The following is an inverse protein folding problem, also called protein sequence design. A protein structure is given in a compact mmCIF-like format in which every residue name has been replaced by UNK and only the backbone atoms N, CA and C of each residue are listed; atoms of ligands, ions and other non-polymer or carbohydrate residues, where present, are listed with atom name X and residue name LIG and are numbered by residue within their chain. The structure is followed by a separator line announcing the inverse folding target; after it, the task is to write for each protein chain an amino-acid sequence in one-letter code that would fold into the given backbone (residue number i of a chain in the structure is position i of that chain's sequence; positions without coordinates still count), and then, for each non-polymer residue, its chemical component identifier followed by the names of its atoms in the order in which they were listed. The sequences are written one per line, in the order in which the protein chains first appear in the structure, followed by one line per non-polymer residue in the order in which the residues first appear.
data_IF_208333381636
#
_entry.id   IF_208333381636
#
_cell.length_a   1.000
_cell.length_b   1.000
_cell.length_c   1.000
_cell.angle_alpha   90.00
_cell.angle_beta   90.00
_cell.angle_gamma   90.00
#
_symmetry.space_group_name_H-M   'P 1'
#
loop_
_entity.id
_entity.type
_entity.pdbx_description
1 polymer ?
#
# COMPACT_ATOMS: atom_id res chain seq x y z
N UNK A 1 -7.11 -18.04 -1.99
CA UNK A 1 -6.19 -16.98 -2.77
C UNK A 1 -6.73 -15.70 -3.81
N UNK A 2 -8.12 -15.81 -3.82
CA UNK A 2 -8.93 -15.21 -4.55
C UNK A 2 -8.64 -13.18 -4.39
N UNK A 3 -8.94 -13.57 -3.16
CA UNK A 3 -9.17 -11.81 -2.33
C UNK A 3 -7.32 -10.88 -2.57
N UNK A 4 -6.55 -12.06 -2.14
CA UNK A 4 -5.08 -11.64 -2.41
C UNK A 4 -4.50 -11.58 -3.88
N UNK A 5 -5.01 -12.47 -4.32
CA UNK A 5 -4.46 -12.02 -5.99
C UNK A 5 -5.06 -10.75 -7.01
N UNK A 6 -6.27 -10.29 -6.60
CA UNK A 6 -7.29 -9.72 -6.76
C UNK A 6 -6.73 -7.87 -6.11
N UNK A 7 -5.91 -8.26 -5.00
CA UNK A 7 -5.99 -7.11 -4.39
C UNK A 7 -4.30 -6.90 -5.37
N UNK A 8 -3.20 -7.89 -5.60
CA UNK A 8 -2.34 -7.85 -6.23
C UNK A 8 -2.37 -6.98 -7.85
N UNK A 9 -3.38 -7.27 -8.29
CA UNK A 9 -4.05 -6.81 -10.03
C UNK A 9 -4.55 -5.70 -9.88
N UNK A 10 -5.17 -5.21 -8.69
CA UNK A 10 -5.30 -3.82 -8.41
C UNK A 10 -4.27 -2.53 -8.72
N UNK A 11 -3.30 -3.11 -8.00
CA UNK A 11 -1.57 -2.07 -7.48
C UNK A 11 -1.05 -2.48 -9.08
N UNK A 12 -0.98 -3.81 -9.71
CA UNK A 12 -0.19 -3.61 -11.44
C UNK A 12 -1.37 -2.78 -12.34
N UNK A 13 -2.70 -2.78 -11.94
CA UNK A 13 -3.96 -1.83 -12.44
C UNK A 13 -3.28 -0.37 -12.35
N UNK A 14 -3.07 0.10 -11.34
CA UNK A 14 -2.85 1.81 -10.50
C UNK A 14 -1.19 1.88 -11.21
N UNK A 15 -0.54 0.91 -11.38
CA UNK A 15 0.88 1.44 -11.37
C UNK A 15 0.90 1.53 -13.00
N UNK A 16 0.32 0.89 -13.67
CA UNK A 16 0.08 1.36 -15.20
C UNK A 16 -0.39 2.75 -15.80
N UNK A 17 0.48 3.28 -16.53
CA UNK A 17 0.26 4.45 -17.02
C UNK A 17 -0.75 4.65 -17.89
N UNK A 18 -1.45 3.84 -18.82
CA UNK A 18 -2.31 3.62 -19.29
C UNK A 18 -3.67 3.69 -18.92
N UNK A 19 -4.08 3.35 -17.22
CA UNK A 19 -5.16 3.93 -16.61
C UNK A 19 -5.49 4.51 -15.99
N UNK A 20 -4.03 5.37 -15.92
CA UNK A 20 -4.81 7.16 -14.72
C UNK A 20 -6.01 7.75 -15.00
N UNK A 21 -6.07 8.30 -16.29
CA UNK A 21 -7.73 7.83 -16.97
C UNK A 21 -9.00 7.82 -15.63
N UNK A 22 -8.99 6.17 -15.81
CA UNK A 22 -10.04 5.50 -15.01
C UNK A 22 -9.30 5.76 -13.39
N UNK A 23 -8.46 5.61 -13.23
CA UNK A 23 -7.83 5.68 -11.25
C UNK A 23 -8.09 6.91 -11.19
N UNK A 24 -7.87 8.33 -11.96
CA UNK A 24 -8.51 9.44 -11.49
C UNK A 24 -10.08 9.65 -11.00
N UNK A 25 -10.80 8.75 -11.93
CA UNK A 25 -12.18 8.80 -12.20
C UNK A 25 -12.73 8.27 -10.93
N UNK A 26 -11.91 6.79 -10.63
CA UNK A 26 -12.11 6.16 -9.81
C UNK A 26 -12.02 6.99 -8.00
N UNK A 27 -10.84 7.79 -8.19
CA UNK A 27 -10.77 8.63 -7.33
C UNK A 27 -11.88 9.74 -7.03
N UNK A 28 -12.29 10.34 -8.19
CA UNK A 28 -12.87 11.53 -7.90
C UNK A 28 -14.46 10.44 -7.65
N UNK A 29 -15.29 9.19 -8.08
CA UNK A 29 -16.29 8.93 -7.22
C UNK A 29 -16.02 8.60 -6.10
N UNK A 30 -15.03 7.75 -5.56
CA UNK A 30 -15.52 7.31 -3.95
C UNK A 30 -14.61 8.40 -2.76
N UNK A 31 -13.95 9.44 -3.77
CA UNK A 31 -13.88 11.08 -2.59
C UNK A 31 -14.65 11.79 -2.42
N UNK A 32 -15.48 12.12 -3.72
CA UNK A 32 -16.34 13.06 -4.12
C UNK A 32 -15.59 14.56 -4.10
N UNK A 33 -14.59 13.91 -4.55
CA UNK A 33 -13.18 15.40 -4.74
C UNK A 33 -13.66 15.58 -6.72
N UNK A 34 -12.86 16.85 -6.95
CA UNK A 34 -13.43 17.42 -7.98
C UNK A 34 -11.85 16.52 -8.67
N UNK A 35 -11.53 16.72 -9.89
CA UNK A 35 -10.45 15.99 -10.82
C UNK A 35 -9.23 16.68 -10.85
N UNK A 36 -9.21 18.19 -10.59
CA UNK A 36 -8.01 19.09 -9.99
C UNK A 36 -7.64 18.27 -8.54
N UNK A 37 -8.70 17.90 -7.61
CA UNK A 37 -7.86 17.71 -6.15
C UNK A 37 -7.67 16.14 -6.35
N UNK A 38 -8.18 15.10 -7.28
CA UNK A 38 -7.94 13.86 -7.27
C UNK A 38 -6.58 13.28 -8.47
N UNK A 39 -6.41 14.45 -9.31
CA UNK A 39 -5.12 14.55 -9.74
C UNK A 39 -4.08 15.14 -8.59
N UNK A 40 -3.87 15.98 -8.17
CA UNK A 40 -3.05 16.78 -6.87
C UNK A 40 -2.72 15.33 -5.77
N UNK A 41 -3.58 14.93 -5.39
CA UNK A 41 -3.71 13.73 -4.11
C UNK A 41 -2.94 12.30 -4.66
N UNK A 42 -3.02 11.83 -6.06
CA UNK A 42 -2.87 10.67 -6.27
C UNK A 42 -1.18 11.15 -6.96
N UNK A 43 -0.80 12.19 -7.25
CA UNK A 43 0.47 12.50 -8.31
C UNK A 43 1.30 11.71 -7.24
N UNK A 44 1.80 11.66 -6.05
CA UNK A 44 2.59 10.97 -5.57
C UNK A 44 2.90 9.60 -5.78
N UNK A 45 1.70 8.49 -6.52
CA UNK A 45 1.61 7.17 -6.87
C UNK A 45 1.57 7.12 -7.84
N UNK A 46 1.86 8.12 -8.82
CA UNK A 46 1.81 7.86 -10.49
C UNK A 46 3.18 8.36 -10.50
N UNK A 47 4.35 8.49 -9.62
CA UNK A 47 5.77 8.89 -9.94
C UNK A 47 6.91 7.68 -9.96
N UNK A 48 6.65 6.69 -10.45
CA UNK A 48 7.58 5.34 -10.45
C UNK A 48 8.47 5.55 -9.54
N UNK A 49 9.92 6.27 -10.12
CA UNK A 49 10.99 6.56 -9.26
C UNK A 49 10.80 6.89 -7.93
N UNK A 50 9.69 7.10 -7.84
CA UNK A 50 9.64 7.23 -5.95
C UNK A 50 8.86 6.24 -5.22
N UNK A 51 8.78 5.40 -6.10
CA UNK A 51 8.57 3.87 -5.60
C UNK A 51 7.76 3.86 -3.99
N UNK A 52 6.68 4.86 -4.03
CA UNK A 52 5.68 4.99 -2.78
C UNK A 52 3.96 3.83 -2.92
N UNK A 53 3.97 3.35 -4.44
CA UNK A 53 3.83 2.90 -4.22
C UNK A 53 3.73 0.94 -4.93
N UNK A 54 3.72 0.50 -4.40
CA UNK A 54 4.17 -0.72 -5.00
C UNK A 54 3.99 -1.74 -5.82
N UNK A 55 4.32 -2.65 -6.53
CA UNK A 55 4.22 -3.31 -7.57
C UNK A 55 2.82 -4.22 -7.76
N UNK A 56 2.73 -5.00 -6.70
CA UNK A 56 1.86 -6.04 -6.61
C UNK A 56 1.21 -5.75 -4.69
N UNK A 57 1.47 -4.90 -4.22
CA UNK A 57 1.01 -5.31 -2.84
C UNK A 57 2.04 -5.74 -1.73
N UNK A 58 3.75 -5.98 -2.47
CA UNK A 58 4.66 -6.72 -1.18
C UNK A 58 4.36 -5.42 -0.13
N UNK A 59 5.16 -6.34 0.81
CA UNK A 59 4.77 -6.33 2.39
C UNK A 59 6.25 -6.45 2.64
N UNK A 60 6.65 -5.63 3.49
CA UNK A 60 7.83 -5.66 4.39
C UNK A 60 8.02 -5.61 5.56
N UNK A 61 8.07 -6.82 6.19
CA UNK A 61 8.48 -7.31 7.89
C UNK A 61 9.22 -5.87 8.91
N UNK A 62 10.34 -5.91 8.26
CA UNK A 62 11.24 -4.92 8.50
C UNK A 62 10.74 -3.35 8.84
N UNK A 63 10.24 -2.51 7.95
CA UNK A 63 9.41 -1.57 7.72
C UNK A 63 8.27 -1.43 8.97
N UNK A 64 7.31 -2.54 9.13
CA UNK A 64 6.38 -2.75 10.08
C UNK A 64 7.12 -2.67 11.31
N UNK A 65 8.37 -3.44 11.56
CA UNK A 65 9.24 -3.11 12.84
C UNK A 65 9.75 -1.72 13.18
N UNK A 66 10.16 -1.27 11.87
CA UNK A 66 10.42 0.04 12.42
C UNK A 66 9.30 1.17 12.47
N UNK A 67 7.91 1.13 12.41
CA UNK A 67 6.91 1.99 13.08
C UNK A 67 6.48 0.93 13.92
N UNK A 68 6.66 0.08 14.33
CA UNK A 68 6.40 -1.14 15.92
C UNK A 68 7.85 0.15 16.75
N UNK A 69 8.83 -0.20 16.66
CA UNK A 69 9.93 0.09 17.43
C UNK A 69 9.30 2.17 17.82
N UNK A 70 9.18 2.94 16.18
CA UNK A 70 8.85 4.48 16.45
C UNK A 70 7.17 4.40 17.66
N UNK A 71 6.70 3.48 17.47
CA UNK A 71 5.53 3.49 18.39
C UNK A 71 5.46 3.18 20.17
N UNK A 72 7.00 2.15 20.04
CA UNK A 72 7.54 1.66 21.28
C UNK A 72 8.21 3.30 22.28
N UNK A 73 9.25 3.41 21.55
CA UNK A 73 9.65 5.14 21.63
C UNK A 73 8.75 5.98 22.18
N UNK A 74 7.45 6.55 21.18
CA UNK A 74 7.06 7.24 21.54
C UNK A 74 6.15 7.26 22.42
N UNK A 75 5.66 6.08 23.36
CA UNK A 75 5.18 5.64 24.23
C UNK A 75 3.50 5.09 23.79
N UNK A 76 3.47 5.02 22.70
CA UNK A 76 2.05 4.59 22.28
C UNK A 76 1.68 2.93 22.53
N UNK A 77 2.80 2.51 22.74
CA UNK A 77 2.27 0.98 22.84
C UNK A 77 3.93 0.61 23.88
N UNK A 78 2.90 -0.97 24.18
CA UNK A 78 3.87 -1.03 25.63
C UNK A 78 5.58 -1.68 25.23
N UNK A 79 6.35 -1.38 26.20
CA UNK A 79 7.58 -2.15 25.70
C UNK A 79 7.72 -3.68 26.80
N UNK A 80 8.29 -4.01 26.22
CA UNK A 80 8.88 -4.78 25.37
C UNK A 80 8.04 -4.88 24.17
N UNK A 81 8.48 -4.12 22.81
CA UNK A 81 7.75 -3.81 21.40
C UNK A 81 7.59 -4.96 20.79
N UNK A 82 6.47 -5.65 20.76
CA UNK A 82 6.31 -7.16 19.93
C UNK A 82 6.71 -7.23 18.33
N UNK A 83 7.60 -8.00 17.63
CA UNK A 83 7.86 -8.38 16.18
C UNK A 83 6.78 -7.93 15.70
N UNK A 84 7.11 -7.50 14.23
CA UNK A 84 5.68 -7.72 13.42
C UNK A 84 5.16 -8.90 13.06
N UNK A 85 6.09 -9.63 12.68
CA UNK A 85 4.99 -11.32 13.08
C UNK A 85 3.99 -12.08 13.27
N UNK A 86 3.79 -10.99 14.60
CA UNK A 86 3.04 -11.13 15.43
C UNK A 86 1.62 -10.82 14.72
N UNK A 87 1.80 -9.96 13.85
CA UNK A 87 0.35 -8.91 13.19
C UNK A 87 0.31 -9.46 11.81
N UNK A 88 1.82 -9.75 11.57
CA UNK A 88 1.61 -9.93 9.77
C UNK A 88 2.17 -11.20 9.44
N UNK A 89 1.20 -11.89 8.41
CA UNK A 89 1.49 -13.20 8.11
C UNK A 89 1.62 -13.03 6.26
N UNK A 90 2.55 -13.44 6.23
CA UNK A 90 3.15 -13.35 4.93
C UNK A 90 2.73 -14.73 3.92
N UNK A 91 2.77 -15.44 4.70
CA UNK A 91 2.35 -16.84 4.06
C UNK A 91 1.03 -16.96 2.59
N UNK A 92 -0.05 -15.99 3.14
CA UNK A 92 -0.76 -15.58 1.80
C UNK A 92 -0.26 -14.51 0.77
N UNK A 93 0.39 -13.37 1.00
CA UNK A 93 0.85 -13.06 -0.17
C UNK A 93 2.02 -13.57 -0.77
N UNK A 94 2.60 -14.73 -0.37
CA UNK A 94 3.47 -15.83 -1.43
C UNK A 94 2.74 -16.55 -1.96
N UNK A 95 2.27 -17.09 -1.15
CA UNK A 95 1.42 -17.86 -1.81
C UNK A 95 0.47 -17.25 -3.18
N UNK A 96 -0.09 -16.21 -3.18
CA UNK A 96 -0.04 -15.38 -4.30
C UNK A 96 0.66 -14.74 -4.91
N UNK A 97 2.04 -15.67 -4.97
CA UNK A 97 3.12 -14.63 -6.08
C UNK A 97 3.48 -13.33 -6.24
N UNK A 98 3.24 -12.83 -4.78
CA UNK A 98 3.31 -11.00 -4.51
C UNK A 98 4.77 -11.48 -3.80
N UNK A 99 5.85 -11.35 -4.27
CA UNK A 99 7.27 -11.04 -3.15
C UNK A 99 8.68 -9.59 -3.51
#
# INVERSE_FOLDING_TARGET
MRFVRAFAASYEFINDPKNRGEVTNIIMESLKVSEKIARQLFAPYLEPDKNVLSRRGELSLKAFDQVLQLMGEAGVIPTPVPAAERFIDLRYVKAAGIQ
#
